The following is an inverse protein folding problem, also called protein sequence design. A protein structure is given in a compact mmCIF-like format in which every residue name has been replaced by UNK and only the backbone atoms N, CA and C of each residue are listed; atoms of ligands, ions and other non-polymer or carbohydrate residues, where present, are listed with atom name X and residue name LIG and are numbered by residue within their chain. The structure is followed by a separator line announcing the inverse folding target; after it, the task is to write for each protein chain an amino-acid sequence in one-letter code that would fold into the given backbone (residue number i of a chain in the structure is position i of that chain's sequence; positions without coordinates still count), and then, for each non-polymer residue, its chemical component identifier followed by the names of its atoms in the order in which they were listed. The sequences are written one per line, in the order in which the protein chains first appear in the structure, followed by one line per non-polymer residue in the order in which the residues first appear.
data_IF_613563818962
#
_entry.id   IF_613563818962
#
_cell.length_a   1.000
_cell.length_b   1.000
_cell.length_c   1.000
_cell.angle_alpha   90.00
_cell.angle_beta   90.00
_cell.angle_gamma   90.00
#
_symmetry.space_group_name_H-M   'P 1'
#
loop_
_entity.id
_entity.type
_entity.pdbx_description
1 polymer ?
#
# COMPACT_ATOMS: atom_id res chain seq x y z
N UNK A 1 -9.77 -2.93 -17.59
CA UNK A 1 -9.06 -1.52 -17.15
C UNK A 1 -9.83 -0.47 -17.41
N UNK A 2 -10.14 0.67 -16.71
CA UNK A 2 -10.95 1.72 -17.43
C UNK A 2 -9.20 2.57 -16.70
N UNK A 3 -8.88 3.29 -18.35
CA UNK A 3 -7.72 4.10 -18.14
C UNK A 3 -7.99 5.34 -18.70
N UNK A 4 -7.04 6.37 -17.91
CA UNK A 4 -7.11 8.03 -18.70
C UNK A 4 -6.23 7.49 -20.36
N UNK A 5 -6.77 8.66 -20.88
CA UNK A 5 -6.60 8.91 -22.56
C UNK A 5 -4.40 8.34 -22.26
N UNK A 6 -4.76 7.92 -23.41
CA UNK A 6 -3.28 7.73 -23.80
C UNK A 6 -2.38 6.42 -23.07
N UNK A 7 -3.39 6.23 -22.11
CA UNK A 7 -2.57 4.71 -21.26
C UNK A 7 -3.40 3.57 -21.78
N UNK A 8 -2.42 2.52 -21.50
CA UNK A 8 -2.97 1.58 -22.01
C UNK A 8 -2.29 0.19 -20.76
N UNK A 9 -3.10 -0.62 -21.14
CA UNK A 9 -2.80 -2.08 -19.77
C UNK A 9 -2.22 -3.34 -20.39
N UNK A 10 -1.29 -3.64 -20.16
CA UNK A 10 -1.27 -5.30 -21.10
C UNK A 10 -0.95 -6.36 -19.75
N UNK A 11 -1.45 -7.19 -19.71
CA UNK A 11 -1.19 -8.59 -18.44
C UNK A 11 0.30 -8.96 -18.89
N UNK A 12 1.15 -8.90 -18.09
CA UNK A 12 2.49 -9.14 -17.78
C UNK A 12 2.50 -11.22 -17.48
N UNK A 13 1.80 -11.09 -16.52
CA UNK A 13 1.48 -12.82 -16.03
C UNK A 13 0.26 -12.57 -15.33
N UNK A 14 0.02 -14.19 -14.80
CA UNK A 14 -1.32 -14.49 -14.38
C UNK A 14 -1.25 -15.79 -13.30
N UNK A 15 -2.29 -16.05 -12.79
CA UNK A 15 -2.03 -17.19 -11.89
C UNK A 15 -0.47 -17.40 -10.92
N UNK A 16 -0.33 -16.11 -10.88
CA UNK A 16 0.62 -15.89 -9.61
C UNK A 16 0.17 -16.35 -7.81
N UNK A 17 -0.90 -16.51 -7.93
CA UNK A 17 -1.56 -16.84 -6.65
C UNK A 17 -1.59 -15.24 -5.55
N UNK A 18 -1.69 -15.38 -4.47
CA UNK A 18 -1.85 -14.27 -3.64
C UNK A 18 -0.77 -13.20 -3.71
N UNK A 19 -0.87 -12.49 -4.74
CA UNK A 19 -0.06 -11.29 -5.16
C UNK A 19 0.08 -10.20 -4.47
N UNK A 20 0.98 -10.37 -3.38
CA UNK A 20 0.80 -8.75 -2.84
C UNK A 20 2.23 -7.61 -2.84
N UNK A 21 2.86 -6.99 -2.55
CA UNK A 21 4.23 -6.30 -3.03
C UNK A 21 4.81 -6.90 -4.14
N UNK A 22 5.61 -5.70 -4.69
CA UNK A 22 5.90 -5.68 -6.35
C UNK A 22 7.68 -4.86 -6.07
N UNK A 23 8.43 -5.02 -6.64
CA UNK A 23 9.24 -4.46 -7.03
C UNK A 23 10.28 -4.32 -8.07
N UNK A 24 10.46 -3.55 -9.28
CA UNK A 24 11.33 -3.81 -10.57
C UNK A 24 12.56 -3.15 -10.33
N UNK A 25 13.32 -3.95 -10.65
CA UNK A 25 15.21 -3.93 -10.68
C UNK A 25 15.30 -3.03 -12.25
N UNK A 26 16.74 -2.55 -11.91
CA UNK A 26 16.98 -1.37 -13.02
C UNK A 26 16.71 -1.98 -14.17
N UNK A 27 17.28 -3.13 -14.55
CA UNK A 27 17.14 -4.06 -15.97
C UNK A 27 15.50 -4.47 -16.38
N UNK A 28 14.59 -4.49 -14.92
CA UNK A 28 13.21 -4.69 -15.81
C UNK A 28 12.81 -5.75 -15.36
N UNK A 29 13.58 -6.48 -14.38
CA UNK A 29 13.10 -8.04 -13.86
C UNK A 29 12.10 -7.38 -12.57
N UNK A 30 10.77 -7.92 -12.81
CA UNK A 30 10.20 -8.20 -11.18
C UNK A 30 10.11 -9.24 -10.20
N UNK A 31 9.68 -8.77 -9.17
CA UNK A 31 9.89 -9.17 -8.17
C UNK A 31 8.80 -9.54 -7.23
N UNK A 32 8.01 -10.30 -7.13
CA UNK A 32 6.58 -10.15 -6.23
C UNK A 32 6.55 -11.13 -5.34
N UNK A 33 5.93 -10.58 -3.86
CA UNK A 33 6.19 -11.26 -2.59
C UNK A 33 4.53 -11.94 -2.94
N UNK A 34 4.65 -13.09 -2.23
CA UNK A 34 2.98 -13.82 -1.93
C UNK A 34 3.05 -13.92 -0.79
N UNK A 35 1.24 -13.21 -0.37
CA UNK A 35 0.94 -13.80 0.80
C UNK A 35 0.59 -15.48 1.37
N UNK A 36 0.75 -15.93 0.62
CA UNK A 36 0.31 -17.53 0.26
C UNK A 36 1.58 -18.28 -0.57
N UNK A 37 2.41 -19.30 -0.35
CA UNK A 37 3.21 -20.44 -0.93
C UNK A 37 2.40 -20.69 -2.23
N UNK A 38 3.27 -20.31 -3.08
CA UNK A 38 2.48 -20.94 -4.58
C UNK A 38 4.09 -22.32 -5.15
N UNK A 39 3.52 -23.54 -4.96
CA UNK A 39 4.70 -24.74 -5.61
C UNK A 39 5.80 -24.33 -4.19
N UNK A 40 5.56 -23.95 -3.01
CA UNK A 40 6.25 -24.12 -1.88
C UNK A 40 7.42 -22.71 -1.89
N UNK A 41 7.12 -21.31 -2.74
CA UNK A 41 7.76 -20.19 -2.91
C UNK A 41 7.03 -19.14 -2.82
N UNK A 42 7.71 -18.26 -1.91
CA UNK A 42 6.59 -17.12 -1.33
C UNK A 42 7.51 -15.87 -2.33
N UNK A 43 8.10 -16.27 -3.03
CA UNK A 43 8.69 -15.10 -4.05
C UNK A 43 9.23 -15.50 -5.43
N UNK A 44 8.55 -14.36 -6.44
CA UNK A 44 9.22 -15.32 -7.90
C UNK A 44 9.46 -13.54 -8.42
N UNK A 45 10.20 -14.12 -9.21
CA UNK A 45 11.16 -13.12 -10.19
C UNK A 45 10.55 -13.63 -11.93
N UNK A 46 9.94 -12.44 -11.99
CA UNK A 46 9.35 -12.55 -13.35
C UNK A 46 10.41 -11.92 -14.59
N UNK A 47 10.21 -12.69 -15.99
CA UNK A 47 11.30 -11.77 -16.69
C UNK A 47 10.40 -11.85 -18.24
N UNK A 48 10.58 -10.55 -18.82
CA UNK A 48 9.97 -10.81 -20.78
C UNK A 48 11.34 -10.46 -21.20
N UNK A 49 11.62 -11.78 -21.99
CA UNK A 49 13.20 -12.02 -22.65
C UNK A 49 12.86 -11.68 -24.27
N UNK A 50 11.56 -11.49 -24.46
CA UNK A 50 11.04 -11.14 -25.89
C UNK A 50 11.11 -9.82 -26.24
N UNK A 51 10.36 -8.79 -24.79
CA UNK A 51 10.02 -7.72 -24.82
C UNK A 51 8.69 -7.43 -25.65
N UNK A 52 7.68 -8.36 -25.77
CA UNK A 52 6.58 -8.56 -25.99
C UNK A 52 6.01 -7.85 -24.99
N UNK A 53 6.09 -7.70 -23.32
CA UNK A 53 5.30 -7.27 -22.30
C UNK A 53 4.93 -8.14 -21.33
N UNK A 54 5.44 -9.58 -21.88
CA UNK A 54 4.65 -10.86 -21.31
C UNK A 54 5.66 -11.41 -20.30
N UNK A 55 5.69 -11.91 -18.94
CA UNK A 55 7.00 -12.71 -18.70
C UNK A 55 7.07 -14.39 -18.90
N UNK A 56 8.07 -14.36 -20.01
CA UNK A 56 8.16 -15.55 -20.55
C UNK A 56 9.41 -16.43 -19.58
N UNK A 57 9.83 -15.88 -18.30
CA UNK A 57 10.16 -16.85 -17.06
C UNK A 57 10.06 -16.49 -16.32
N UNK A 58 9.42 -17.61 -15.47
CA UNK A 58 8.81 -17.10 -13.12
C UNK A 58 10.04 -17.79 -13.01
N UNK A 59 10.37 -17.43 -12.15
CA UNK A 59 11.30 -18.19 -11.04
C UNK A 59 11.27 -17.79 -9.94
N UNK A 60 11.12 -19.14 -8.79
CA UNK A 60 10.65 -18.80 -7.79
C UNK A 60 11.41 -19.11 -6.88
N UNK A 61 11.70 -18.80 -5.61
CA UNK A 61 12.25 -18.76 -4.51
C UNK A 61 11.80 -18.71 -2.77
N UNK A 62 12.58 -18.40 -1.49
CA UNK A 62 12.58 -17.86 -0.68
C UNK A 62 11.18 -18.86 -0.32
N UNK A 63 10.88 -20.07 0.61
CA UNK A 63 9.79 -20.54 1.27
C UNK A 63 8.90 -20.32 2.24
N UNK A 64 8.68 -19.09 2.47
CA UNK A 64 8.07 -18.25 3.27
C UNK A 64 7.57 -17.14 2.72
N UNK A 65 5.61 -17.48 3.32
CA UNK A 65 4.65 -16.31 2.68
C UNK A 65 5.14 -14.98 3.68
N UNK A 66 4.62 -14.16 2.86
CA UNK A 66 4.83 -12.87 3.35
C UNK A 66 3.97 -11.40 2.44
N UNK A 67 4.34 -9.92 3.06
CA UNK A 67 4.09 -9.07 2.45
C UNK A 67 4.94 -8.21 1.30
N UNK A 68 6.00 -7.62 2.48
CA UNK A 68 6.59 -6.83 1.94
C UNK A 68 8.20 -7.36 1.41
N UNK A 69 8.38 -6.26 0.29
CA UNK A 69 9.92 -6.57 -1.06
C UNK A 69 10.11 -4.84 -1.55
N UNK A 70 11.72 -5.00 -1.63
CA UNK A 70 12.00 -3.88 -1.91
C UNK A 70 13.50 -4.06 -2.19
N UNK A 71 14.00 -3.08 -3.70
CA UNK A 71 15.26 -2.94 -3.98
C UNK A 71 15.79 -1.77 -3.71
N UNK A 72 16.81 -2.09 -3.03
CA UNK A 72 18.02 -1.18 -2.65
C UNK A 72 19.19 -1.02 -2.48
N UNK A 73 20.33 -0.48 -2.95
CA UNK A 73 21.33 -0.64 -2.80
C UNK A 73 22.56 -1.73 -3.41
N UNK A 74 21.16 -2.73 -4.42
CA UNK A 74 22.50 -3.73 -4.73
C UNK A 74 21.78 -5.29 -3.92
N UNK A 75 20.91 -4.89 -2.89
CA UNK A 75 20.23 -5.66 -2.67
C UNK A 75 18.26 -5.97 -2.64
N UNK A 76 17.77 -7.30 -2.62
CA UNK A 76 16.23 -7.43 -2.81
C UNK A 76 15.99 -7.72 -1.01
N UNK A 77 15.15 -6.89 -0.48
CA UNK A 77 14.52 -7.26 1.12
C UNK A 77 13.38 -7.64 0.57
N UNK A 78 13.10 -8.61 1.46
CA UNK A 78 11.79 -9.33 1.60
C UNK A 78 11.06 -9.48 2.47
N UNK A 79 9.95 -9.45 3.37
CA UNK A 79 9.61 -9.98 4.83
C UNK A 79 8.94 -10.80 4.50
N UNK A 80 9.10 -11.82 5.95
CA UNK A 80 8.11 -12.96 6.23
C UNK A 80 6.72 -12.45 6.91
N UNK A 81 5.80 -12.93 7.72
CA UNK A 81 4.96 -12.71 8.53
C UNK A 81 5.73 -12.14 9.99
N UNK A 82 6.75 -12.81 10.48
CA UNK A 82 7.51 -12.38 12.08
C UNK A 82 9.48 -12.36 11.61
N UNK A 83 9.68 -12.09 9.72
CA UNK A 83 10.78 -11.77 9.57
C UNK A 83 11.46 -11.30 8.74
N UNK A 84 12.39 -10.42 8.41
CA UNK A 84 12.79 -9.65 7.18
C UNK A 84 14.14 -10.61 6.67
N UNK A 85 14.30 -10.44 5.40
CA UNK A 85 15.82 -11.00 5.21
C UNK A 85 16.03 -10.49 3.94
N UNK A 86 17.24 -10.29 3.03
CA UNK A 86 17.58 -9.53 2.21
C UNK A 86 18.30 -10.58 1.46
N UNK A 87 18.54 -10.55 -0.02
CA UNK A 87 19.53 -11.10 -0.89
C UNK A 87 20.31 -10.50 -1.57
N UNK A 88 21.41 -10.87 -1.70
CA UNK A 88 22.34 -10.11 -2.86
C UNK A 88 21.99 -10.22 -4.08
N UNK A 89 21.79 -9.12 -4.84
CA UNK A 89 21.95 -9.06 -6.30
C UNK A 89 23.41 -8.73 -6.74
N UNK A 90 23.35 -9.76 -8.37
CA UNK A 90 24.39 -9.57 -8.80
C UNK A 90 24.46 -8.44 -9.71
N UNK A 91 25.43 -8.08 -10.90
CA UNK A 91 25.54 -7.18 -11.64
C UNK A 91 24.24 -7.35 -12.38
N UNK A 92 23.35 -8.22 -13.09
CA UNK A 92 22.24 -8.65 -13.70
C UNK A 92 21.01 -8.19 -12.81
N UNK A 93 21.16 -7.45 -11.79
CA UNK A 93 19.88 -7.64 -10.85
C UNK A 93 19.51 -9.00 -10.78
N UNK A 94 19.82 -9.75 -11.03
CA UNK A 94 19.62 -11.48 -10.41
C UNK A 94 19.91 -11.71 -8.47
N UNK A 95 19.04 -12.54 -8.00
CA UNK A 95 19.42 -13.11 -6.62
C UNK A 95 20.23 -14.20 -7.00
N UNK A 96 21.84 -13.77 -6.35
CA UNK A 96 22.95 -14.96 -6.10
C UNK A 96 22.84 -16.25 -5.43
N UNK A 97 22.16 -16.38 -4.35
CA UNK A 97 22.08 -16.70 -3.91
C UNK A 97 20.53 -17.44 -2.97
N UNK A 98 19.47 -17.67 -3.70
CA UNK A 98 18.27 -17.66 -3.14
C UNK A 98 17.54 -18.62 -2.33
N UNK A 99 18.51 -19.51 -2.08
CA UNK A 99 17.96 -20.75 -1.12
C UNK A 99 18.91 -20.03 0.24
N UNK A 100 19.91 -19.31 0.35
CA UNK A 100 20.56 -18.17 1.34
C UNK A 100 20.26 -16.95 1.56
N UNK A 101 19.35 -16.98 1.71
CA UNK A 101 19.16 -15.24 2.34
C UNK A 101 19.76 -15.06 3.82
N UNK A 102 20.27 -13.54 3.37
CA UNK A 102 20.87 -12.93 5.05
C UNK A 102 19.23 -12.43 5.71
N UNK A 103 19.43 -13.05 6.99
CA UNK A 103 18.37 -12.82 7.98
C UNK A 103 18.74 -11.20 8.20
N UNK A 104 18.08 -10.30 8.79
CA UNK A 104 18.34 -8.88 9.06
C UNK A 104 17.41 -8.60 10.45
N UNK A 105 16.29 -9.44 10.54
CA UNK A 105 15.53 -8.98 11.42
C UNK A 105 14.62 -10.50 11.55
N UNK A 106 14.45 -10.65 13.53
CA UNK A 106 13.78 -12.23 13.59
C UNK A 106 13.07 -11.34 14.55
N UNK A 107 11.62 -12.36 15.09
CA UNK A 107 10.74 -11.73 16.18
C UNK A 107 10.14 -10.78 16.05
N UNK A 108 9.75 -10.45 15.01
CA UNK A 108 8.62 -9.37 14.91
C UNK A 108 7.24 -10.12 15.01
N UNK A 109 6.38 -9.31 15.99
CA UNK A 109 5.23 -9.57 16.39
C UNK A 109 3.88 -9.87 15.00
N UNK A 110 4.01 -11.45 14.89
CA UNK A 110 3.14 -11.82 14.35
C UNK A 110 1.90 -12.56 15.22
N UNK A 111 0.80 -12.15 14.04
CA UNK A 111 -0.99 -11.84 14.66
C UNK A 111 -1.72 -12.87 13.49
N UNK A 112 -2.99 -13.62 14.01
CA UNK A 112 -3.80 -14.31 13.06
C UNK A 112 -4.38 -13.55 12.34
N UNK A 113 -4.48 -11.66 12.86
CA UNK A 113 -5.40 -10.53 11.78
C UNK A 113 -4.07 -9.69 11.32
N UNK A 114 -4.47 -9.20 10.00
CA UNK A 114 -2.98 -7.91 10.19
C UNK A 114 -1.51 -7.78 10.32
N UNK A 115 -1.68 -9.76 9.67
CA UNK A 115 0.45 -9.70 9.45
C UNK A 115 1.14 -9.30 8.93
N UNK A 116 0.30 -8.62 7.76
CA UNK A 116 1.58 -7.90 6.94
C UNK A 116 2.83 -7.18 7.36
N UNK A 117 3.92 -7.55 7.08
CA UNK A 117 5.03 -6.82 7.62
C UNK A 117 5.37 -6.34 6.47
N UNK A 118 4.58 -4.85 5.75
CA UNK A 118 5.08 -4.28 4.32
C UNK A 118 6.70 -3.43 5.03
N UNK A 119 7.31 -3.14 4.07
CA UNK A 119 8.75 -2.40 4.38
C UNK A 119 9.05 -1.70 3.27
N UNK A 120 9.24 -0.17 3.72
CA UNK A 120 10.64 0.51 2.74
C UNK A 120 11.78 0.57 3.43
N UNK A 121 12.57 1.10 2.51
CA UNK A 121 14.35 1.28 2.44
C UNK A 121 14.29 2.85 1.92
N UNK A 122 15.44 3.27 2.94
CA UNK A 122 15.73 4.91 2.85
C UNK A 122 17.15 4.74 1.91
N UNK A 123 17.34 5.69 1.50
CA UNK A 123 18.61 5.88 1.64
C UNK A 123 20.15 5.60 2.06
N UNK A 124 19.50 5.90 3.49
CA UNK A 124 20.28 5.75 4.82
C UNK A 124 20.40 4.73 5.50
N UNK A 125 20.24 3.32 4.95
CA UNK A 125 20.36 2.39 5.19
C UNK A 125 19.38 1.46 6.08
N UNK A 126 18.22 2.30 6.56
CA UNK A 126 17.39 1.99 7.56
C UNK A 126 16.18 1.41 6.77
N UNK A 127 15.27 -0.05 7.46
CA UNK A 127 14.05 -0.33 7.06
C UNK A 127 13.22 -0.20 8.02
N UNK A 128 12.46 0.26 7.67
CA UNK A 128 10.87 0.51 8.16
C UNK A 128 9.92 -0.80 7.93
N UNK A 129 9.34 -1.27 8.85
CA UNK A 129 8.31 -2.27 8.68
C UNK A 129 7.07 -1.80 9.45
N UNK A 130 5.77 -2.06 9.25
CA UNK A 130 4.34 -1.85 9.67
C UNK A 130 4.59 -2.95 10.63
N UNK A 131 4.19 -3.00 12.14
CA UNK A 131 3.58 -3.70 12.96
C UNK A 131 2.24 -3.39 13.42
N UNK A 132 1.17 -3.71 12.99
CA UNK A 132 0.18 -3.49 12.85
C UNK A 132 -0.68 -3.81 13.95
N UNK A 133 -2.21 -3.21 14.61
CA UNK A 133 -3.07 -3.40 16.06
C UNK A 133 -3.22 -5.24 15.39
N UNK A 134 -4.18 -5.94 16.96
CA UNK A 134 -4.26 -7.21 16.51
C UNK A 134 -6.10 -7.28 16.62
N UNK A 135 -6.60 -5.84 16.74
CA UNK A 135 -8.08 -4.93 17.00
C UNK A 135 -8.31 -3.53 16.01
N UNK A 136 -9.18 -3.66 16.31
CA UNK A 136 -9.88 -2.40 15.50
C UNK A 136 -9.38 -1.39 16.56
N UNK A 137 -9.93 -1.31 17.55
CA UNK A 137 -10.12 -0.48 18.43
C UNK A 137 -9.13 -0.27 20.10
N UNK A 138 -8.86 -1.32 20.21
CA UNK A 138 -8.36 -1.46 21.80
C UNK A 138 -9.07 -1.55 22.92
N UNK A 139 -10.25 -2.61 22.25
CA UNK A 139 -11.52 -2.74 23.53
C UNK A 139 -10.96 -3.51 24.46
N UNK A 140 -12.20 -3.42 25.70
CA UNK A 140 -12.17 -4.17 26.52
C UNK A 140 -12.80 -5.46 25.72
N UNK A 141 -12.57 -6.78 26.13
CA UNK A 141 -13.09 -8.07 25.53
C UNK A 141 -14.54 -8.14 25.94
N UNK A 142 -15.42 -8.20 24.87
CA UNK A 142 -17.08 -8.41 25.06
C UNK A 142 -17.58 -6.81 25.33
N UNK A 143 -17.62 -5.78 25.06
CA UNK A 143 -18.05 -4.30 25.54
C UNK A 143 -17.31 -3.35 23.91
N UNK A 144 -17.74 -2.05 24.28
CA UNK A 144 -18.16 -1.34 23.29
C UNK A 144 -16.60 -0.29 24.16
N UNK A 145 -16.34 -0.81 25.10
CA UNK A 145 -15.08 0.46 26.01
C UNK A 145 -13.94 -0.21 25.69
N UNK A 146 -13.37 1.07 25.32
CA UNK A 146 -11.62 1.03 25.29
C UNK A 146 -10.71 0.81 26.59
N UNK A 147 -9.75 0.11 25.78
CA UNK A 147 -8.58 0.14 27.02
C UNK A 147 -8.04 1.34 26.77
N UNK A 148 -7.71 2.68 28.29
CA UNK A 148 -6.98 3.42 28.98
C UNK A 148 -5.83 3.08 29.80
N UNK A 149 -4.70 3.48 29.62
CA UNK A 149 -4.13 3.53 28.56
C UNK A 149 -4.30 1.96 27.69
N UNK A 150 -4.14 2.15 26.23
CA UNK A 150 -4.49 0.85 25.44
C UNK A 150 -2.58 -0.11 25.29
N UNK A 151 -2.59 -1.14 25.85
CA UNK A 151 -1.11 -2.05 25.89
C UNK A 151 -1.09 -2.40 24.97
N UNK A 152 -1.75 -2.07 23.18
CA UNK A 152 -1.32 -2.88 22.06
C UNK A 152 -0.08 -1.59 21.74
N UNK A 153 -0.13 -0.11 22.11
CA UNK A 153 0.37 0.70 21.70
C UNK A 153 2.17 0.06 22.46
N UNK A 154 2.25 -0.41 22.91
CA UNK A 154 3.57 -0.69 23.50
C UNK A 154 4.23 -1.44 22.56
N UNK A 155 4.01 -2.28 22.21
CA UNK A 155 4.42 -3.39 21.18
C UNK A 155 3.64 -3.31 19.61
N UNK A 156 2.74 -2.55 18.94
CA UNK A 156 2.34 -2.53 17.87
C UNK A 156 1.54 -1.22 17.74
N UNK A 157 0.83 -1.35 16.44
CA UNK A 157 -0.05 -0.13 16.19
C UNK A 157 1.29 1.14 15.39
N UNK A 158 2.07 0.71 14.58
CA UNK A 158 3.10 1.95 14.39
C UNK A 158 3.93 1.25 13.27
N UNK A 159 4.94 2.00 13.21
CA UNK A 159 5.97 1.74 12.07
C UNK A 159 7.54 1.77 13.33
N UNK A 160 7.94 0.49 12.78
CA UNK A 160 9.45 0.11 13.64
C UNK A 160 10.59 0.14 12.63
N UNK A 161 11.87 0.78 13.06
CA UNK A 161 12.98 1.12 12.23
C UNK A 161 14.16 0.03 12.57
N UNK A 162 15.13 -0.37 11.99
CA UNK A 162 15.87 -1.82 11.83
C UNK A 162 16.96 -0.96 10.78
N UNK A 163 18.39 -0.98 11.07
CA UNK A 163 19.16 -1.13 10.24
C UNK A 163 19.37 -2.37 9.15
N UNK A 164 19.43 -1.49 8.04
CA UNK A 164 19.42 -2.56 6.65
C UNK A 164 20.81 -3.24 6.54
N UNK A 165 22.06 -3.14 7.28
CA UNK A 165 23.39 -3.69 7.19
C UNK A 165 23.47 -4.12 8.24
N UNK A 166 22.65 -4.54 9.39
CA UNK A 166 23.23 -5.20 10.59
C UNK A 166 22.20 -6.26 10.70
N UNK A 167 22.65 -7.58 10.49
CA UNK A 167 22.28 -8.94 10.74
C UNK A 167 21.74 -9.52 11.91
N UNK A 168 21.02 -10.29 12.15
CA UNK A 168 20.12 -10.86 12.99
C UNK A 168 19.82 -10.01 14.37
N UNK A 169 18.98 -8.94 13.99
CA UNK A 169 18.19 -8.08 14.88
C UNK A 169 17.43 -8.72 15.36
N UNK A 170 17.03 -8.54 16.60
CA UNK A 170 15.67 -8.69 16.95
C UNK A 170 14.58 -7.83 16.95
N UNK A 171 13.50 -8.21 17.73
CA UNK A 171 12.51 -7.55 17.28
C UNK A 171 12.71 -6.10 18.36
N UNK A 172 13.75 -6.55 19.38
CA UNK A 172 13.76 -5.89 21.10
C UNK A 172 14.98 -4.75 20.31
N UNK A 173 15.82 -5.37 18.89
CA UNK A 173 16.68 -3.95 18.39
C UNK A 173 16.25 -2.94 17.61
N UNK A 174 14.65 -2.62 17.59
CA UNK A 174 13.83 -1.99 16.60
C UNK A 174 13.58 -1.13 17.37
N UNK A 175 13.97 0.70 16.79
CA UNK A 175 13.59 1.55 17.36
C UNK A 175 11.96 2.12 16.79
N UNK A 176 10.87 2.38 17.70
CA UNK A 176 9.42 2.88 17.24
C UNK A 176 9.47 4.07 16.73
N UNK A 177 9.24 4.02 15.55
CA UNK A 177 9.63 5.78 14.74
C UNK A 177 7.99 6.33 14.61
N UNK A 178 7.32 5.02 14.30
CA UNK A 178 5.94 6.34 14.46
C UNK A 178 4.81 5.50 15.53
N UNK A 179 3.72 6.05 15.80
CA UNK A 179 2.96 4.97 17.00
C UNK A 179 1.37 5.57 16.34
N UNK A 180 0.49 4.91 16.88
CA UNK A 180 -1.11 5.68 16.75
C UNK A 180 -1.28 4.88 15.11
N UNK A 181 -1.16 3.73 14.59
CA UNK A 181 -1.08 3.49 13.46
C UNK A 181 -1.91 2.24 13.57
N UNK A 182 -2.83 1.67 13.49
CA UNK A 182 -3.73 0.74 13.67
C UNK A 182 -3.10 -0.41 12.21
N UNK A 183 -2.65 -0.21 11.19
CA UNK A 183 -2.38 -0.96 10.32
C UNK A 183 -1.67 -0.16 9.06
N UNK A 184 -0.88 -0.40 8.48
CA UNK A 184 -0.57 0.21 7.44
C UNK A 184 0.26 -0.98 6.79
N UNK A 185 -0.31 -1.45 5.24
CA UNK A 185 -0.01 -1.99 4.05
C UNK A 185 0.32 -1.15 3.11
N UNK A 186 0.34 -0.14 2.76
CA UNK A 186 1.01 0.86 1.82
C UNK A 186 1.67 1.74 2.36
N UNK A 187 3.00 2.16 2.13
CA UNK A 187 4.19 2.73 2.32
C UNK A 187 5.01 2.56 1.54
N UNK A 188 5.64 3.94 1.15
CA UNK A 188 6.89 4.48 0.47
C UNK A 188 7.59 5.59 0.69
N UNK A 189 8.98 5.34 0.67
CA UNK A 189 10.11 6.05 0.93
C UNK A 189 9.86 7.54 0.13
N UNK A 190 9.65 8.35 0.23
CA UNK A 190 9.67 9.51 -1.13
C UNK A 190 10.95 10.74 -1.11
N UNK A 191 12.08 10.24 -1.89
CA UNK A 191 13.13 10.84 -1.71
C UNK A 191 13.03 11.90 -2.56
N UNK A 192 12.45 12.99 -2.26
CA UNK A 192 12.12 14.33 -2.71
C UNK A 192 12.04 14.95 -1.80
N UNK A 193 11.41 14.43 -0.95
CA UNK A 193 11.11 14.61 1.00
C UNK A 193 12.20 14.46 2.12
N UNK A 194 12.79 13.40 1.38
CA UNK A 194 13.34 12.22 1.86
C UNK A 194 12.67 11.79 3.49
N UNK A 195 11.69 11.33 3.24
CA UNK A 195 10.23 10.88 4.51
C UNK A 195 9.92 10.16 4.27
N UNK A 196 9.29 9.24 5.04
CA UNK A 196 8.39 7.90 4.61
C UNK A 196 6.86 8.44 4.83
N UNK A 197 6.50 8.10 3.89
CA UNK A 197 4.87 8.18 3.56
C UNK A 197 3.93 6.51 3.81
N UNK A 198 3.30 7.00 4.34
CA UNK A 198 1.98 5.23 5.38
C UNK A 198 0.40 5.72 4.74
N UNK A 199 -0.10 4.65 4.73
CA UNK A 199 -1.56 4.36 4.41
C UNK A 199 -2.21 4.22 5.27
N UNK A 200 -2.78 4.45 6.16
CA UNK A 200 -3.47 4.18 7.76
C UNK A 200 -4.85 3.42 7.14
N UNK A 201 -5.02 2.05 7.44
CA UNK A 201 -6.50 1.72 7.06
C UNK A 201 -7.32 2.10 8.43
N UNK A 202 -8.46 2.46 8.14
CA UNK A 202 -9.54 2.72 8.63
C UNK A 202 -9.46 1.55 9.66
N UNK A 203 -10.54 1.83 10.74
CA UNK A 203 -11.31 0.59 11.58
C UNK A 203 -12.73 -0.10 11.11
N UNK A 204 -13.13 -1.07 11.37
CA UNK A 204 -14.93 -1.70 11.35
C UNK A 204 -16.07 -0.66 11.53
N UNK A 205 -16.69 -0.79 10.81
CA UNK A 205 -17.89 0.43 10.79
C UNK A 205 -18.61 0.50 12.37
N UNK A 206 -18.64 1.84 12.62
CA UNK A 206 -18.92 2.65 13.44
C UNK A 206 -20.14 2.33 13.95
N UNK A 207 -21.15 1.94 12.76
CA UNK A 207 -22.85 2.07 13.58
C UNK A 207 -22.91 0.91 13.85
N UNK A 208 -21.67 -0.49 13.67
CA UNK A 208 -21.89 -1.98 14.33
C UNK A 208 -22.08 -1.89 15.67
N UNK A 209 -21.33 -0.80 16.31
CA UNK A 209 -21.28 -0.68 17.77
C UNK A 209 -21.99 0.61 18.22
N UNK A 210 -21.83 1.84 17.45
CA UNK A 210 -22.57 2.93 18.27
C UNK A 210 -23.78 3.63 17.13
N UNK A 211 -24.74 3.10 16.50
CA UNK A 211 -26.25 3.72 15.91
C UNK A 211 -26.48 4.71 16.79
N UNK A 212 -26.46 5.05 17.74
CA UNK A 212 -26.63 6.27 18.24
C UNK A 212 -25.74 7.37 17.64
N UNK A 213 -24.76 7.38 17.04
CA UNK A 213 -23.63 8.48 16.91
C UNK A 213 -23.79 8.50 15.39
N UNK A 214 -23.96 7.44 14.66
CA UNK A 214 -23.25 7.27 13.25
C UNK A 214 -24.25 6.39 12.78
N UNK A 215 -24.55 6.61 11.64
CA UNK A 215 -25.37 5.79 10.13
C UNK A 215 -24.88 5.02 9.66
N UNK A 216 -25.20 4.22 8.39
CA UNK A 216 -24.54 3.57 8.02
C UNK A 216 -23.72 4.33 6.34
N UNK A 217 -24.38 5.27 6.06
CA UNK A 217 -24.04 6.42 5.52
C UNK A 217 -22.66 7.04 6.14
N UNK A 218 -22.49 7.41 7.26
CA UNK A 218 -21.73 8.26 7.82
C UNK A 218 -20.04 7.07 8.00
N UNK A 219 -20.96 5.88 8.30
CA UNK A 219 -19.57 4.71 8.70
C UNK A 219 -19.16 4.31 6.98
N UNK A 220 -19.51 4.31 5.58
CA UNK A 220 -19.19 4.18 4.83
C UNK A 220 -18.06 5.12 4.53
N UNK A 221 -17.54 6.61 5.01
CA UNK A 221 -17.23 7.50 4.58
C UNK A 221 -15.91 7.54 5.84
N UNK A 222 -16.71 7.04 6.78
CA UNK A 222 -15.39 7.19 8.31
C UNK A 222 -15.48 6.21 9.31
N UNK A 223 -14.35 5.82 9.68
CA UNK A 223 -13.28 6.37 10.35
C UNK A 223 -12.69 6.97 9.00
N UNK A 224 -11.84 7.97 8.41
CA UNK A 224 -11.27 7.65 6.72
C UNK A 224 -10.09 7.04 6.85
N UNK A 225 -9.63 6.36 5.74
CA UNK A 225 -8.41 5.82 4.96
C UNK A 225 -7.60 7.18 5.07
N UNK A 226 -6.24 6.98 5.16
CA UNK A 226 -5.32 8.27 5.63
C UNK A 226 -4.39 7.76 5.31
N UNK A 227 -3.62 9.13 4.36
CA UNK A 227 -2.04 9.23 3.96
C UNK A 227 -1.26 9.99 5.06
N UNK A 228 -0.42 9.44 5.99
CA UNK A 228 0.86 10.63 6.45
C UNK A 228 1.94 10.38 6.05
N UNK A 229 2.74 11.66 5.98
CA UNK A 229 4.34 11.83 6.23
C UNK A 229 4.60 11.44 7.70
N UNK A 230 5.47 10.66 8.04
CA UNK A 230 5.39 10.16 9.58
C UNK A 230 7.32 10.90 9.67
N UNK A 231 7.44 11.00 10.98
CA UNK A 231 8.86 11.23 11.32
C UNK A 231 8.89 10.67 12.36
N UNK A 232 10.17 10.43 12.83
CA UNK A 232 10.41 9.93 14.39
C UNK A 232 10.02 10.21 15.50
N UNK A 233 9.11 9.87 16.13
CA UNK A 233 8.45 10.19 17.25
C UNK A 233 6.90 10.64 17.06
N UNK A 234 5.84 10.43 15.82
CA UNK A 234 5.04 10.95 15.61
C UNK A 234 3.83 9.87 15.99
N UNK A 235 2.78 10.62 16.31
CA UNK A 235 1.82 10.11 16.84
C UNK A 235 0.80 9.98 15.59
N UNK A 236 -0.37 9.22 15.19
CA UNK A 236 -1.43 9.31 14.46
C UNK A 236 -2.64 9.25 15.23
N UNK A 237 -2.65 9.15 16.59
CA UNK A 237 -3.71 8.71 16.83
C UNK A 237 -4.25 7.64 17.47
N UNK A 238 -4.34 6.28 16.55
CA UNK A 238 -4.96 5.55 17.07
C UNK A 238 -4.51 4.77 18.39
N UNK A 239 -5.35 4.41 19.19
CA UNK A 239 -6.79 4.21 19.16
C UNK A 239 -7.99 5.43 19.31
N UNK A 240 -7.35 6.23 20.20
CA UNK A 240 -7.76 7.26 20.76
C UNK A 240 -8.61 8.31 19.65
N UNK A 241 -8.39 8.60 18.79
CA UNK A 241 -8.58 9.09 17.51
C UNK A 241 -8.47 9.04 16.63
N UNK A 242 -9.70 9.74 15.46
CA UNK A 242 -9.98 9.14 14.35
C UNK A 242 -10.06 10.82 13.69
N UNK A 243 -9.52 10.46 12.15
CA UNK A 243 -9.62 12.06 11.13
C UNK A 243 -10.64 11.59 10.44
N UNK A 244 -11.59 12.77 10.61
CA UNK A 244 -13.15 12.92 10.32
C UNK A 244 -12.50 13.75 8.84
N UNK A 245 -12.77 13.73 7.71
CA UNK A 245 -12.72 14.25 6.30
C UNK A 245 -13.64 15.73 6.21
N UNK A 246 -14.37 15.18 6.94
CA UNK A 246 -16.01 16.56 6.36
C UNK A 246 -15.30 17.23 7.86
N UNK A 247 -15.31 17.09 8.73
CA UNK A 247 -15.17 18.10 10.05
C UNK A 247 -13.42 18.64 9.87
N UNK A 248 -12.61 17.77 8.96
CA UNK A 248 -11.12 17.78 8.51
C UNK A 248 -10.13 17.92 10.15
N UNK A 249 -10.71 17.43 10.82
CA UNK A 249 -9.75 17.26 12.98
C UNK A 249 -10.29 15.94 12.77
N UNK A 250 -9.24 15.72 13.80
CA UNK A 250 -9.38 14.82 14.60
C UNK A 250 -10.43 14.39 15.40
N UNK A 251 -11.43 13.86 15.86
CA UNK A 251 -12.12 13.23 17.00
C UNK A 251 -12.41 12.20 17.54
N UNK A 252 -12.83 12.35 18.79
CA UNK A 252 -12.56 11.53 20.08
C UNK A 252 -13.12 10.03 19.61
N UNK A 253 -12.41 8.84 19.24
CA UNK A 253 -13.12 7.97 19.08
C UNK A 253 -14.28 7.45 19.63
N UNK A 254 -15.15 6.77 19.52
CA UNK A 254 -16.82 6.46 20.41
C UNK A 254 -16.02 5.65 21.55
N UNK A 255 -15.47 4.50 21.43
CA UNK A 255 -14.79 3.15 22.66
C UNK A 255 -14.24 4.61 24.21
N UNK A 256 -13.64 6.03 23.58
CA UNK A 256 -13.14 6.80 24.55
C UNK A 256 -13.79 8.02 25.00
N UNK A 257 -15.26 8.08 24.93
CA UNK A 257 -16.28 8.94 25.26
C UNK A 257 -16.45 9.57 23.52
N UNK A 258 -16.13 9.50 22.87
CA UNK A 258 -16.38 10.30 21.37
C UNK A 258 -18.12 10.05 21.04
N UNK A 259 -18.16 11.06 20.82
CA UNK A 259 -19.96 11.41 19.96
C UNK A 259 -20.12 11.65 18.71
N UNK A 260 -18.93 11.78 17.67
CA UNK A 260 -18.96 12.03 16.06
C UNK A 260 -18.85 13.50 16.45
N UNK A 261 -18.65 14.23 17.42
CA UNK A 261 -18.08 16.09 17.36
C UNK A 261 -17.23 16.52 18.44
N UNK A 262 -16.47 15.42 19.84
CA UNK A 262 -15.78 16.12 20.56
C UNK A 262 -14.52 15.74 19.63
N UNK A 263 -14.01 16.80 19.89
CA UNK A 263 -12.13 16.58 19.53
C UNK A 263 -11.54 15.75 20.22
N UNK A 264 -11.05 15.17 20.29
CA UNK A 264 -9.43 14.59 20.96
C UNK A 264 -8.38 15.03 21.44
N UNK A 265 -8.15 15.28 22.97
CA UNK A 265 -6.86 16.44 23.38
C UNK A 265 -5.41 15.68 23.07
N UNK A 266 -5.62 14.58 22.58
CA UNK A 266 -4.15 13.94 21.94
C UNK A 266 -3.08 15.01 20.96
N UNK A 267 -1.86 14.88 21.29
CA UNK A 267 -0.79 15.66 20.58
C UNK A 267 -0.61 14.74 19.41
N UNK A 268 -1.62 14.81 18.30
CA UNK A 268 -1.53 13.88 17.07
C UNK A 268 -1.20 14.87 16.27
N UNK A 269 -0.09 13.80 15.04
CA UNK A 269 -0.41 14.40 13.82
C UNK A 269 -1.64 14.03 12.62
N UNK A 270 -1.67 15.23 11.72
CA UNK A 270 -2.95 15.24 11.01
C UNK A 270 -2.62 14.55 9.67
N UNK A 271 -3.28 13.84 8.64
CA UNK A 271 -3.16 12.97 7.52
C UNK A 271 -2.82 14.19 6.26
N UNK A 272 -1.83 13.71 5.47
CA UNK A 272 -2.07 14.93 4.27
C UNK A 272 -3.12 14.28 2.80
N UNK A 273 -3.51 13.48 3.38
CA UNK A 273 -4.73 13.28 2.56
C UNK A 273 -6.04 12.66 2.64
N UNK A 274 -7.21 12.05 3.02
CA UNK A 274 -8.03 11.29 3.18
C UNK A 274 -8.98 10.93 2.26
N UNK A 275 -9.59 9.60 2.35
CA UNK A 275 -10.35 8.47 1.42
C UNK A 275 -11.20 7.92 2.44
N UNK A 276 -12.36 7.51 1.60
CA UNK A 276 -13.70 7.29 1.91
C UNK A 276 -12.85 5.78 2.69
N UNK A 277 -13.99 5.26 3.98
CA UNK A 277 -13.49 4.28 4.54
C UNK A 277 -13.50 2.40 3.73
N UNK A 278 -13.05 1.68 4.34
CA UNK A 278 -12.97 0.38 3.91
C UNK A 278 -12.68 -0.02 2.47
N UNK A 279 -11.66 1.29 2.27
CA UNK A 279 -11.07 0.80 0.77
C UNK A 279 -9.72 -0.04 0.89
N UNK A 280 -9.50 -0.10 1.79
CA UNK A 280 -7.88 -1.07 2.09
C UNK A 280 -7.07 -0.18 1.49
N UNK A 281 -6.09 0.91 1.79
CA UNK A 281 -4.93 1.34 0.76
C UNK A 281 -3.85 0.54 1.49
N UNK A 282 -3.20 -0.82 0.32
CA UNK A 282 -2.35 -1.40 0.22
C UNK A 282 -1.40 -1.23 -0.41
N UNK A 283 -1.39 -0.59 -1.32
CA UNK A 283 -0.28 -0.15 -2.10
C UNK A 283 -0.09 1.64 -2.26
N UNK A 284 1.39 2.36 -1.50
CA UNK A 284 1.61 3.01 -2.02
C UNK A 284 2.84 3.20 -3.07
N UNK A 285 2.78 4.18 -3.98
CA UNK A 285 3.91 4.50 -4.57
C UNK A 285 4.19 6.16 -5.31
N UNK A 286 5.20 6.71 -5.16
CA UNK A 286 5.57 8.07 -5.40
C UNK A 286 6.15 7.88 -7.21
N UNK A 287 5.73 8.18 -7.69
CA UNK A 287 5.76 8.01 -9.32
C UNK A 287 7.19 9.75 -9.27
N UNK A 288 8.16 8.76 -9.79
CA UNK A 288 9.53 9.12 -10.47
C UNK A 288 9.74 9.87 -11.71
N UNK A 289 9.07 8.82 -12.17
CA UNK A 289 9.17 8.54 -13.85
C UNK A 289 8.57 9.85 -14.57
N UNK A 290 9.45 10.12 -15.63
CA UNK A 290 9.16 11.28 -16.85
C UNK A 290 8.25 10.65 -17.93
N UNK A 291 7.74 9.64 -18.37
CA UNK A 291 6.93 9.09 -19.29
C UNK A 291 5.91 9.25 -18.99
N UNK A 292 4.80 9.13 -17.86
CA UNK A 292 3.31 9.82 -17.88
C UNK A 292 3.46 11.27 -17.59
N UNK A 293 2.23 11.69 -18.03
CA UNK A 293 1.80 13.18 -18.02
C UNK A 293 2.53 14.26 -17.43
N UNK A 294 2.57 14.95 -17.22
CA UNK A 294 3.01 16.35 -16.39
C UNK A 294 2.74 16.28 -15.35
N UNK A 295 0.97 15.65 -14.88
CA UNK A 295 0.34 15.54 -13.91
C UNK A 295 0.59 14.73 -13.36
N UNK A 296 1.09 13.76 -13.85
CA UNK A 296 0.84 12.26 -12.95
C UNK A 296 2.23 12.27 -12.05
N UNK A 297 3.35 13.01 -13.02
CA UNK A 297 5.08 13.17 -12.25
C UNK A 297 4.75 14.01 -10.43
N UNK A 298 5.84 13.40 -9.89
CA UNK A 298 5.67 13.25 -8.10
C UNK A 298 4.63 13.20 -7.28
N UNK A 299 3.65 12.51 -7.78
CA UNK A 299 2.18 12.42 -7.22
C UNK A 299 2.55 10.84 -6.58
N UNK A 300 1.22 10.56 -5.87
CA UNK A 300 1.22 9.37 -5.13
C UNK A 300 0.37 8.27 -5.78
N UNK A 301 0.68 7.29 -6.91
CA UNK A 301 -0.55 6.36 -6.73
C UNK A 301 -0.50 5.66 -5.56
N UNK A 302 -2.06 5.23 -5.20
CA UNK A 302 -2.35 4.19 -3.91
C UNK A 302 -3.68 3.25 -4.90
N UNK A 303 -2.97 1.82 -4.58
CA UNK A 303 -4.06 0.44 -4.63
C UNK A 303 -5.02 0.34 -3.85
N UNK A 304 -6.00 0.84 -3.90
CA UNK A 304 -7.25 0.51 -3.23
C UNK A 304 -7.86 -0.63 -3.24
N UNK A 305 -7.20 -1.75 -2.37
CA UNK A 305 -7.44 -3.64 -2.32
C UNK A 305 -8.95 -3.93 -2.13
N UNK A 306 -9.92 -3.07 -1.10
CA UNK A 306 -11.21 -2.94 -0.49
C UNK A 306 -11.85 -2.31 -1.43
N UNK A 307 -13.43 -2.63 -0.72
CA UNK A 307 -14.98 -1.74 -1.10
C UNK A 307 -15.72 -1.01 -0.14
N UNK A 308 -15.97 -0.27 0.00
CA UNK A 308 -16.82 0.81 0.60
C UNK A 308 -18.30 0.01 -0.05
N UNK A 309 -19.20 -1.00 0.13
CA UNK A 309 -20.44 -1.28 -0.22
C UNK A 309 -20.85 -0.50 -0.38
N UNK A 310 -21.36 0.27 0.79
CA UNK A 310 -22.58 1.64 0.66
C UNK A 310 -22.39 2.83 -0.55
N UNK A 311 -20.93 3.05 -0.84
CA UNK A 311 -20.37 4.00 -1.74
C UNK A 311 -20.28 3.12 -3.49
N UNK A 312 -20.24 1.74 -3.23
CA UNK A 312 -20.11 0.85 -4.33
C UNK A 312 -19.32 1.37 -5.12
N UNK A 313 -17.86 2.06 -4.26
CA UNK A 313 -16.45 2.05 -4.59
C UNK A 313 -15.20 1.59 -4.03
N UNK A 314 -14.33 1.15 -5.26
CA UNK A 314 -12.88 0.04 -4.08
C UNK A 314 -12.62 -0.25 -5.66
N UNK A 315 -11.12 -1.27 -5.33
CA UNK A 315 -10.60 -2.23 -6.50
C UNK A 315 -10.02 -1.29 -7.43
N UNK A 316 -9.65 -0.31 -7.10
CA UNK A 316 -9.32 1.05 -7.76
C UNK A 316 -7.69 1.49 -7.74
N UNK A 317 -6.87 2.03 -8.81
CA UNK A 317 -6.15 2.89 -8.06
C UNK A 317 -5.94 4.41 -7.73
N UNK A 318 -6.13 5.13 -7.01
CA UNK A 318 -6.21 6.43 -6.45
C UNK A 318 -4.56 7.10 -6.91
N UNK A 319 -4.81 8.31 -7.36
CA UNK A 319 -3.38 9.12 -7.95
C UNK A 319 -3.66 10.58 -6.63
N UNK A 320 -3.15 11.32 -6.00
CA UNK A 320 -3.04 12.32 -5.08
C UNK A 320 -2.17 13.32 -6.27
N UNK A 321 -2.51 14.39 -6.05
CA UNK A 321 -1.02 15.47 -7.23
C UNK A 321 -0.45 15.83 -6.22
N UNK A 322 1.16 16.23 -6.05
CA UNK A 322 2.44 16.80 -5.05
C UNK A 322 2.71 17.86 -6.07
N UNK A 323 3.11 18.47 -4.89
CA UNK A 323 3.72 19.69 -5.36
C UNK A 323 4.60 20.10 -3.83
N UNK A 324 5.90 20.55 -4.21
CA UNK A 324 6.91 20.26 -3.50
C UNK A 324 6.97 19.67 -1.87
N UNK A 325 6.29 18.43 -2.32
CA UNK A 325 6.46 17.53 -1.40
C UNK A 325 4.78 17.21 -0.38
N UNK A 326 4.12 18.08 -0.92
CA UNK A 326 2.87 18.57 -0.92
C UNK A 326 1.63 17.84 -1.75
N UNK A 327 0.60 17.08 -1.16
CA UNK A 327 -0.68 17.10 -2.03
C UNK A 327 -1.19 18.64 -2.63
N UNK A 328 -1.27 18.73 -3.80
CA UNK A 328 -1.96 19.87 -4.72
C UNK A 328 -2.43 19.80 -4.93
N UNK A 329 -3.48 19.37 -4.65
CA UNK A 329 -5.41 18.81 -5.30
C UNK A 329 -5.61 18.05 -4.78
N UNK A 330 -6.98 17.05 -4.83
CA UNK A 330 -8.08 16.39 -4.38
C UNK A 330 -7.50 15.50 -5.14
N UNK A 331 -7.77 13.73 -4.43
CA UNK A 331 -7.03 12.88 -4.97
C UNK A 331 -8.21 12.23 -6.48
N UNK A 332 -7.90 11.58 -7.04
CA UNK A 332 -8.57 11.43 -8.40
C UNK A 332 -8.51 10.02 -8.55
N UNK A 333 -9.23 9.44 -9.12
CA UNK A 333 -9.40 7.60 -9.53
C UNK A 333 -8.85 7.93 -10.74
N UNK A 334 -7.50 7.01 -10.63
CA UNK A 334 -6.36 6.57 -11.98
C UNK A 334 -6.36 5.69 -13.07
N UNK A 335 -6.88 4.31 -12.23
CA UNK A 335 -7.02 3.25 -13.11
C UNK A 335 -8.44 2.52 -12.36
N UNK A 336 -9.69 2.44 -12.93
CA UNK A 336 -10.95 1.21 -12.29
C UNK A 336 -11.31 0.22 -13.27
N UNK A 337 -12.43 -0.33 -12.68
CA UNK A 337 -12.93 -1.43 -12.86
C UNK A 337 -11.95 -2.79 -12.46
N UNK A 338 -11.36 -2.67 -11.89
CA UNK A 338 -10.72 -4.05 -11.17
C UNK A 338 -11.19 -5.20 -10.69
N UNK A 339 -12.87 -4.73 -10.51
CA UNK A 339 -13.83 -5.14 -9.80
C UNK A 339 -14.05 -6.47 -11.27
N UNK A 340 -13.89 -6.34 -12.16
CA UNK A 340 -14.42 -6.91 -13.63
C UNK A 340 -16.19 -7.04 -13.10
N UNK A 341 -16.64 -6.10 -12.36
CA UNK A 341 -18.28 -6.38 -12.45
C UNK A 341 -18.73 -5.25 -11.97
N UNK A 342 -20.27 -4.37 -12.29
CA UNK A 342 -20.66 -3.61 -11.33
C UNK A 342 -20.70 -3.70 -9.85
N UNK A 343 -19.99 -2.64 -9.48
CA UNK A 343 -20.32 -2.72 -7.90
C UNK A 343 -21.43 -2.25 -6.86
N UNK A 344 -22.43 -1.48 -8.11
CA UNK A 344 -23.74 -1.53 -7.75
C UNK A 344 -24.69 -2.01 -7.92
N UNK A 345 -25.01 -3.28 -9.18
CA UNK A 345 -25.72 -4.04 -9.62
C UNK A 345 -24.53 -5.61 -10.02
N UNK A 346 -23.86 -5.95 -9.09
CA UNK A 346 -22.82 -7.27 -9.61
C UNK A 346 -23.80 -8.34 -10.13
N UNK A 347 -22.96 -8.36 -11.85
CA UNK A 347 -23.16 -9.63 -12.02
C UNK A 347 -22.03 -11.04 -12.29
N UNK A 348 -21.49 -10.50 -11.22
CA UNK A 348 -20.13 -12.04 -11.09
C UNK A 348 -19.94 -11.42 -10.28
N UNK A 349 -18.49 -12.37 -9.38
CA UNK A 349 -17.56 -12.35 -8.62
C UNK A 349 -16.89 -10.79 -8.75
N UNK A 350 -16.16 -10.18 -7.82
CA UNK A 350 -14.62 -9.54 -7.96
C UNK A 350 -13.69 -10.08 -8.48
N UNK A 351 -13.25 -9.79 -9.97
CA UNK A 351 -12.03 -10.61 -10.62
C UNK A 351 -11.05 -9.80 -9.94
N UNK A 352 -10.47 -9.11 -9.65
CA UNK A 352 -9.49 -8.59 -9.20
C UNK A 352 -9.39 -7.42 -7.80
N UNK A 353 -8.03 -7.54 -7.06
CA UNK A 353 -8.21 -6.94 -5.86
C UNK A 353 -6.79 -5.89 -5.78
N UNK A 354 -6.50 -4.99 -6.29
CA UNK A 354 -4.94 -4.18 -6.79
C UNK A 354 -4.41 -4.54 -5.01
N UNK A 355 -3.35 -4.71 -5.21
CA UNK A 355 -2.48 -4.37 -4.03
C UNK A 355 -1.16 -3.54 -4.07
N UNK A 356 -0.18 -3.95 -4.71
CA UNK A 356 0.96 -3.81 -4.36
C UNK A 356 1.41 -2.79 -5.76
N UNK A 357 2.44 -2.03 -5.76
CA UNK A 357 2.42 -0.71 -6.62
C UNK A 357 4.02 -1.27 -6.98
N UNK A 358 4.51 -0.74 -8.13
CA UNK A 358 6.25 -0.50 -8.20
C UNK A 358 6.23 0.36 -9.95
N UNK A 359 7.13 0.97 -10.02
CA UNK A 359 7.32 1.42 -11.24
C UNK A 359 8.32 0.87 -12.00
N UNK A 360 8.60 0.37 -13.11
CA UNK A 360 9.47 0.02 -14.40
C UNK A 360 10.58 1.27 -14.30
N UNK A 361 11.83 0.58 -15.09
CA UNK A 361 12.91 1.38 -15.55
C UNK A 361 11.91 2.23 -16.75
N UNK A 362 11.39 1.78 -17.76
CA UNK A 362 10.69 2.43 -18.53
C UNK A 362 9.50 3.21 -18.15
N UNK A 363 9.27 3.61 -17.31
CA UNK A 363 8.23 4.56 -16.38
C UNK A 363 6.78 4.06 -15.96
N UNK A 364 6.68 2.59 -16.51
CA UNK A 364 5.24 2.21 -16.92
C UNK A 364 5.02 2.02 -14.85
N UNK A 365 3.85 1.61 -15.04
CA UNK A 365 3.15 1.11 -13.26
C UNK A 365 3.08 -0.37 -13.36
N UNK A 366 3.39 -1.14 -11.97
CA UNK A 366 3.21 -2.63 -12.46
C UNK A 366 1.95 -2.44 -11.05
N UNK A 367 0.86 -3.04 -11.54
CA UNK A 367 0.10 -3.20 -10.09
C UNK A 367 -0.08 -4.76 -9.85
N UNK A 368 -0.04 -5.60 -8.67
CA UNK A 368 -0.26 -6.62 -8.07
C UNK A 368 -2.15 -6.98 -8.27
N UNK A 369 -2.43 -7.94 -8.53
CA UNK A 369 -3.64 -8.49 -7.86
C UNK A 369 -3.68 -9.94 -6.99
N UNK A 370 -4.45 -10.09 -5.82
CA UNK A 370 -3.75 -10.91 -4.96
C UNK A 370 -4.89 -11.50 -4.18
N UNK A 371 -6.05 -11.72 -5.26
CA UNK A 371 -7.25 -12.57 -5.74
C UNK A 371 -6.77 -13.29 -6.73
N UNK A 372 -6.84 -13.33 -8.14
CA UNK A 372 -6.57 -14.18 -8.86
C UNK A 372 -4.97 -14.21 -9.19
N UNK A 373 -4.23 -13.42 -8.89
CA UNK A 373 -3.06 -13.32 -9.22
C UNK A 373 -2.26 -12.79 -10.29
N UNK A 374 -2.70 -11.78 -11.02
CA UNK A 374 -2.21 -10.74 -12.34
C UNK A 374 -1.73 -9.89 -11.65
N UNK A 375 -1.14 -9.77 -12.39
CA UNK A 375 0.39 -8.52 -12.47
C UNK A 375 -0.19 -7.29 -13.78
N UNK A 376 -0.45 -6.32 -13.60
CA UNK A 376 -0.40 -5.50 -14.68
C UNK A 376 0.06 -4.63 -14.79
N UNK A 377 0.84 -4.31 -16.14
CA UNK A 377 1.45 -3.05 -16.36
C UNK A 377 0.93 -1.88 -17.75
N UNK A 378 1.01 -0.85 -16.69
CA UNK A 378 0.12 0.33 -16.83
C UNK A 378 1.22 0.72 -17.60
N UNK A 379 0.64 1.67 -19.12
CA UNK A 379 1.93 2.47 -19.93
C UNK A 379 1.57 3.49 -20.77
N UNK A 380 1.89 4.45 -20.97
CA UNK A 380 1.90 5.84 -21.79
C UNK A 380 2.30 5.57 -22.92
N UNK A 381 1.51 5.86 -23.88
CA UNK A 381 1.73 6.06 -25.24
C UNK A 381 1.09 7.33 -25.63
N UNK A 382 2.53 8.63 -25.81
CA UNK A 382 2.42 9.82 -26.68
C UNK A 382 1.64 9.87 -28.02
N UNK A 383 0.45 9.49 -27.79
CA UNK A 383 0.01 9.28 -29.24
C UNK A 383 -0.23 11.33 -29.73
N UNK A 384 0.24 11.29 -30.46
CA UNK A 384 0.45 12.95 -31.23
C UNK A 384 -1.32 12.70 -31.71
N UNK A 385 -1.61 13.72 -31.37
CA UNK A 385 -3.27 13.98 -31.80
C UNK A 385 -3.20 13.74 -33.43
N UNK A 386 -4.04 13.05 -33.71
CA UNK A 386 -4.40 12.79 -35.53
C UNK A 386 -4.96 14.28 -35.82
N UNK A 387 -4.22 14.99 -36.55
CA UNK A 387 -4.54 16.41 -37.18
C UNK A 387 -5.73 16.01 -38.11
N UNK A 388 -6.79 15.81 -37.81
CA UNK A 388 -8.08 15.96 -38.43
C UNK A 388 -7.62 16.32 -40.00
N UNK A 389 -7.33 15.76 -41.27
CA UNK A 389 -7.31 15.97 -42.20
C UNK A 389 -8.43 17.07 -42.63
N UNK A 390 -8.99 18.45 -42.94
CA UNK A 390 -9.21 19.30 -43.22
C UNK A 390 -9.91 18.88 -44.90
N UNK A 391 -10.84 18.20 -45.09
CA UNK A 391 -11.83 18.05 -46.34
C UNK A 391 -11.65 19.43 -46.69
N UNK A 392 -10.45 19.33 -47.91
CA UNK A 392 -10.63 21.00 -48.76
C UNK A 392 -11.58 20.62 -49.54
N UNK A 393 -13.21 21.45 -49.60
CA UNK A 393 -14.16 21.93 -50.41
C UNK A 393 -13.21 22.06 -51.74
N UNK A 394 -13.10 21.29 -52.78
CA UNK A 394 -13.52 21.43 -54.14
C UNK A 394 -14.00 22.45 -54.53
N UNK A 395 -13.74 23.65 -54.91
CA UNK A 395 -15.24 24.47 -55.56
C UNK A 395 -15.25 23.68 -57.35
#
# INVERSE_FOLDING_TARGET
LKLPAGFSVTIVAQDLGAARHITVSKTGDIYVKLAKLKDGKGIYRLRDTNNDGVADEQIGFGDYPGTGIFIRDGYLYASSNSEIYRYKLNDKQEVENPEQPEKLVSGLREKERDKSKSIAVDKQGNIYVNIASDNDACREKGTGKGLMPCPLLDSAAGIWRFKADALNQTYANGVRFATGLKNVVGLDWNNQTNSLFVMQHGRGKFDDFYPQYYTPKQSAELPAETMYEVHQGDDAGWPYVYYDQFQKKKILAPEYGGDGKKTGTAKTINPMAAFPAHMGPNGLLFYTGTTFPAKYRNGAFIAFHGQSQELHKGYLIGFVPFKNGKPSGPWEIFADNFAGTDLVKPTGPVQHRPCGLAQGPDGSLYVTDDLNGTLFKISYQNVAPVKKATASRVK
#
